data_IF_188206553131
#
_entry.id   IF_188206553131
#
_cell.length_a   1.000
_cell.length_b   1.000
_cell.length_c   1.000
_cell.angle_alpha   90.00
_cell.angle_beta   90.00
_cell.angle_gamma   90.00
#
_symmetry.space_group_name_H-M   'P 1'
#
loop_
_entity.id
_entity.type
_entity.pdbx_description
1 polymer ?
#
# COMPACT_ATOMS: atom_id res chain seq x y z
N UNK A 1 -12.50 -13.90 35.38
CA UNK A 1 -12.12 -15.68 36.28
C UNK A 1 -10.91 -15.53 36.55
N UNK A 2 -9.78 -15.11 36.56
CA UNK A 2 -8.23 -14.98 37.35
C UNK A 2 -8.48 -14.10 38.76
N UNK A 3 -9.88 -12.99 39.07
CA UNK A 3 -10.29 -12.25 40.35
C UNK A 3 -10.85 -13.16 41.23
N UNK A 4 -11.31 -14.10 40.24
CA UNK A 4 -12.34 -15.01 41.22
C UNK A 4 -11.46 -16.08 42.07
N UNK A 5 -10.09 -16.36 41.50
CA UNK A 5 -8.78 -17.21 42.21
C UNK A 5 -8.43 -16.97 43.01
N UNK A 6 -7.77 -15.31 42.80
CA UNK A 6 -7.72 -14.29 43.95
C UNK A 6 -8.28 -14.65 44.90
N UNK A 7 -9.37 -14.82 44.97
CA UNK A 7 -10.45 -14.18 46.24
C UNK A 7 -10.87 -15.49 47.13
N UNK A 8 -10.31 -16.61 46.20
CA UNK A 8 -10.63 -17.87 47.04
C UNK A 8 -9.88 -18.27 47.86
N UNK A 9 -8.60 -17.85 47.45
CA UNK A 9 -7.20 -18.60 47.90
C UNK A 9 -7.31 -17.65 48.90
N UNK A 10 -7.39 -16.44 49.33
CA UNK A 10 -7.49 -15.67 50.60
C UNK A 10 -8.44 -16.02 51.75
N UNK A 11 -9.67 -16.69 51.34
CA UNK A 11 -10.34 -17.54 52.30
C UNK A 11 -9.82 -18.41 52.80
N UNK A 12 -9.79 -19.31 51.83
CA UNK A 12 -8.65 -20.74 52.12
C UNK A 12 -7.55 -20.88 53.51
N UNK A 13 -6.57 -19.54 53.13
CA UNK A 13 -5.92 -19.54 54.23
C UNK A 13 -6.34 -18.82 55.31
N UNK A 14 -7.19 -18.46 55.71
CA UNK A 14 -7.61 -17.66 56.94
C UNK A 14 -8.47 -19.03 57.63
N UNK A 15 -8.96 -20.11 57.42
CA UNK A 15 -9.03 -21.06 57.86
C UNK A 15 -8.17 -22.25 58.60
N UNK A 16 -6.99 -22.03 58.14
CA UNK A 16 -6.13 -23.02 58.67
C UNK A 16 -5.27 -22.71 59.81
N UNK A 17 -5.43 -21.38 60.49
CA UNK A 17 -4.23 -20.97 60.97
C UNK A 17 -4.58 -20.96 63.11
N UNK A 18 -6.06 -21.51 63.25
CA UNK A 18 -6.30 -21.76 64.33
C UNK A 18 -5.25 -23.29 65.06
N UNK A 19 -4.14 -23.63 64.83
CA UNK A 19 -3.71 -24.67 65.37
C UNK A 19 -2.39 -24.87 65.84
N UNK A 20 -0.88 -23.66 65.26
CA UNK A 20 0.27 -24.14 65.96
C UNK A 20 0.89 -22.81 65.76
N UNK A 21 1.28 -22.27 67.29
CA UNK A 21 1.94 -20.84 67.07
C UNK A 21 1.85 -19.48 68.21
N UNK A 22 3.03 -19.05 68.21
CA UNK A 22 2.95 -17.59 68.52
C UNK A 22 2.50 -16.15 68.39
N UNK A 23 1.67 -15.68 68.44
CA UNK A 23 0.47 -14.27 67.84
C UNK A 23 1.95 -13.28 67.02
N UNK A 24 3.05 -13.73 67.89
CA UNK A 24 3.88 -13.00 66.73
C UNK A 24 4.19 -13.25 65.15
N UNK A 25 4.50 -14.65 65.68
CA UNK A 25 5.13 -15.70 64.37
C UNK A 25 4.35 -15.99 63.07
N UNK A 26 2.70 -16.31 64.02
CA UNK A 26 1.78 -15.83 62.94
C UNK A 26 1.86 -14.48 62.26
N UNK A 27 1.71 -13.37 63.28
CA UNK A 27 1.99 -11.97 62.30
C UNK A 27 2.65 -11.66 61.00
N UNK A 28 4.11 -11.83 61.79
CA UNK A 28 5.37 -12.47 60.72
C UNK A 28 4.77 -13.20 59.26
N UNK A 29 4.22 -14.23 59.82
CA UNK A 29 3.95 -14.63 58.26
C UNK A 29 3.00 -13.93 57.43
N UNK A 30 1.83 -14.13 58.33
CA UNK A 30 0.99 -12.90 57.28
C UNK A 30 1.15 -12.14 56.99
N UNK A 31 2.37 -11.56 57.46
CA UNK A 31 2.85 -9.59 56.51
C UNK A 31 3.48 -10.64 55.40
N UNK A 32 4.59 -11.52 55.43
CA UNK A 32 5.48 -11.84 54.55
C UNK A 32 4.34 -12.49 53.04
N UNK A 33 3.05 -13.36 53.45
CA UNK A 33 2.40 -13.93 52.59
C UNK A 33 1.36 -12.46 52.05
N UNK A 34 1.30 -11.70 52.62
CA UNK A 34 0.68 -10.58 51.96
C UNK A 34 1.37 -9.82 51.06
N UNK A 35 2.60 -9.52 51.60
CA UNK A 35 3.66 -8.89 51.06
C UNK A 35 4.00 -9.51 49.16
N UNK A 36 3.88 -10.94 49.58
CA UNK A 36 4.48 -11.83 48.25
C UNK A 36 2.94 -11.52 47.17
N UNK A 37 1.66 -11.76 47.77
CA UNK A 37 0.42 -11.54 47.49
C UNK A 37 -0.09 -9.75 46.73
N UNK A 38 0.80 -8.83 47.11
CA UNK A 38 0.82 -7.68 46.26
C UNK A 38 1.71 -7.48 45.50
N UNK A 39 3.10 -8.40 45.44
CA UNK A 39 3.84 -8.53 43.96
C UNK A 39 3.19 -8.73 43.35
N UNK A 40 2.59 -10.41 43.56
CA UNK A 40 1.86 -10.98 42.39
C UNK A 40 0.83 -10.12 41.69
N UNK A 41 0.18 -9.19 42.42
CA UNK A 41 -0.90 -8.46 41.62
C UNK A 41 -0.71 -7.54 41.22
N UNK A 42 0.95 -7.14 41.45
CA UNK A 42 1.70 -6.05 40.54
C UNK A 42 1.77 -6.52 39.57
N UNK A 43 2.85 -7.77 39.63
CA UNK A 43 3.04 -8.14 38.07
C UNK A 43 1.93 -8.61 37.59
N UNK A 44 1.03 -9.23 37.97
CA UNK A 44 -0.32 -9.10 37.26
C UNK A 44 -0.88 -8.34 36.46
N UNK A 45 -1.07 -7.08 36.82
CA UNK A 45 -1.11 -5.75 37.01
C UNK A 45 -0.69 -4.99 35.65
N UNK A 46 0.75 -5.62 35.85
CA UNK A 46 1.62 -5.02 34.72
C UNK A 46 1.34 -5.89 33.16
N UNK A 47 1.35 -6.75 33.41
CA UNK A 47 1.07 -7.63 32.25
C UNK A 47 -0.38 -7.63 31.76
N UNK A 48 -1.34 -7.39 32.67
CA UNK A 48 -2.33 -6.99 32.32
C UNK A 48 -2.23 -5.49 31.55
N UNK A 49 -1.95 -4.50 31.59
CA UNK A 49 -1.68 -2.92 31.50
C UNK A 49 -0.61 -2.81 29.88
N UNK A 50 0.20 -4.09 29.98
CA UNK A 50 1.28 -4.26 28.70
C UNK A 50 0.34 -5.04 27.60
N UNK A 51 -0.46 -6.09 28.01
CA UNK A 51 -1.41 -6.76 27.19
C UNK A 51 -2.56 -5.79 26.77
N UNK A 52 -3.08 -4.93 27.26
CA UNK A 52 -3.85 -3.48 27.03
C UNK A 52 -3.43 -2.37 25.70
N UNK A 53 -2.27 -2.38 26.10
CA UNK A 53 -1.51 -1.53 24.91
C UNK A 53 -0.80 -1.78 23.96
N UNK A 54 -0.87 -3.64 23.92
CA UNK A 54 -0.45 -4.29 22.81
C UNK A 54 -1.93 -3.69 21.49
N UNK A 55 -1.31 -3.09 20.92
CA UNK A 55 -1.86 -2.41 19.85
C UNK A 55 -2.75 -3.61 18.84
N UNK A 56 -4.13 -4.10 18.64
CA UNK A 56 -4.83 -5.12 17.77
C UNK A 56 -3.83 -5.56 17.09
N UNK A 57 -3.48 -6.57 16.65
CA UNK A 57 -2.60 -7.36 15.66
C UNK A 57 -3.46 -7.23 14.35
N UNK A 58 -3.14 -5.88 13.70
CA UNK A 58 -3.95 -6.02 12.25
C UNK A 58 -4.30 -7.48 11.18
N UNK A 59 -5.16 -7.67 10.71
CA UNK A 59 -5.07 -9.25 9.51
C UNK A 59 -3.90 -9.27 9.26
N UNK A 60 -3.44 -8.08 8.59
CA UNK A 60 -2.40 -8.78 7.89
C UNK A 60 -0.93 -8.10 7.87
N UNK A 61 -0.48 -8.40 9.31
CA UNK A 61 0.90 -7.53 9.85
C UNK A 61 1.52 -8.80 9.74
N UNK A 62 1.48 -10.04 9.73
CA UNK A 62 2.22 -10.60 9.46
C UNK A 62 2.70 -11.17 8.12
N UNK A 63 1.76 -11.02 7.29
CA UNK A 63 1.92 -10.83 5.67
C UNK A 63 2.68 -9.94 4.88
N UNK A 64 2.61 -8.43 5.64
CA UNK A 64 3.42 -7.02 5.81
C UNK A 64 5.15 -7.03 6.30
N UNK A 65 4.81 -7.80 7.32
CA UNK A 65 6.45 -8.35 7.81
C UNK A 65 7.34 -8.98 7.04
N UNK A 66 6.93 -9.86 6.11
CA UNK A 66 7.63 -10.03 4.89
C UNK A 66 8.05 -9.50 3.80
N UNK A 67 8.25 -8.76 3.58
CA UNK A 67 9.04 -7.83 2.78
C UNK A 67 8.93 -8.30 1.29
N UNK A 68 9.64 -9.28 0.99
CA UNK A 68 10.31 -10.42 -0.05
C UNK A 68 9.00 -10.93 -0.46
N UNK A 69 7.98 -11.45 0.27
CA UNK A 69 6.79 -11.54 -0.37
C UNK A 69 5.69 -10.74 -0.80
N UNK A 70 5.54 -9.60 0.13
CA UNK A 70 5.09 -8.48 -0.39
C UNK A 70 5.34 -8.11 -1.81
N UNK A 71 6.59 -8.33 -2.09
CA UNK A 71 7.61 -7.74 -3.36
C UNK A 71 6.86 -8.42 -4.59
N UNK A 72 7.08 -9.74 -4.49
CA UNK A 72 6.92 -11.11 -4.92
C UNK A 72 5.62 -11.21 -5.80
N UNK A 73 4.37 -10.79 -4.84
CA UNK A 73 2.83 -10.59 -4.73
C UNK A 73 2.49 -8.97 -5.33
N UNK A 74 3.17 -8.39 -5.63
CA UNK A 74 2.85 -6.61 -5.38
C UNK A 74 1.48 -6.30 -4.39
N UNK A 75 2.67 -6.58 -3.21
CA UNK A 75 1.22 -6.24 -2.49
C UNK A 75 2.38 -4.77 -1.63
N UNK A 76 1.41 -3.79 -1.67
CA UNK A 76 1.91 -2.67 -0.78
C UNK A 76 1.04 -2.09 -0.09
N UNK A 77 1.49 -1.55 1.42
CA UNK A 77 1.07 -1.01 2.45
C UNK A 77 0.70 0.66 2.53
N UNK A 78 -0.93 1.11 3.14
CA UNK A 78 -0.87 1.95 3.11
C UNK A 78 -1.54 2.43 4.23
N UNK A 79 -0.94 3.71 4.61
CA UNK A 79 -1.65 3.97 6.41
C UNK A 79 -2.84 5.11 5.54
N UNK A 80 -4.64 4.78 5.87
CA UNK A 80 -5.13 5.40 5.23
C UNK A 80 -5.41 7.04 6.41
N UNK A 81 -5.92 7.74 5.65
CA UNK A 81 -6.27 9.40 6.69
C UNK A 81 -7.38 9.04 7.58
N UNK A 82 -8.40 8.27 7.24
CA UNK A 82 -9.33 7.71 8.50
C UNK A 82 -9.30 6.03 8.76
N UNK A 83 -9.43 6.09 10.00
CA UNK A 83 -9.21 4.50 10.64
C UNK A 83 -10.68 3.84 10.20
N UNK A 84 -11.38 4.20 9.87
CA UNK A 84 -12.81 3.26 9.71
C UNK A 84 -13.13 3.31 8.08
N UNK A 85 -12.31 4.58 7.36
CA UNK A 85 -12.36 4.68 5.82
C UNK A 85 -11.39 4.56 4.92
N UNK A 86 -11.73 3.74 3.59
CA UNK A 86 -10.82 3.92 2.71
C UNK A 86 -10.84 4.49 1.44
N UNK A 87 -10.27 5.86 1.06
CA UNK A 87 -10.93 7.06 -0.10
C UNK A 87 -9.54 6.26 -1.03
N UNK A 88 -10.46 5.80 -2.26
CA UNK A 88 -9.86 5.43 -3.96
C UNK A 88 -10.36 6.78 -4.63
N UNK A 89 -9.42 6.91 -4.96
CA UNK A 89 -9.60 8.19 -6.46
C UNK A 89 -9.30 7.68 -7.89
N UNK A 90 -9.64 7.68 -8.52
CA UNK A 90 -9.57 7.69 -10.00
C UNK A 90 -9.74 8.74 -11.06
N UNK A 91 -8.85 8.96 -11.70
CA UNK A 91 -8.52 9.61 -12.88
C UNK A 91 -8.36 9.16 -14.11
N UNK A 92 -8.88 9.88 -14.99
CA UNK A 92 -8.70 9.34 -16.67
C UNK A 92 -7.55 9.30 -16.91
N UNK A 93 -7.26 9.72 -18.61
CA UNK A 93 -6.28 9.66 -19.29
C UNK A 93 -5.18 10.64 -18.67
N UNK A 94 -3.74 11.03 -18.64
CA UNK A 94 -2.84 11.33 -18.67
C UNK A 94 -1.91 11.61 -20.03
N UNK A 95 -1.35 12.45 -20.21
CA UNK A 95 -0.65 12.82 -21.42
C UNK A 95 0.72 13.98 -21.05
N UNK A 96 1.30 13.58 -21.01
CA UNK A 96 3.18 14.44 -21.17
C UNK A 96 3.79 14.45 -22.64
N UNK A 97 3.11 14.16 -23.12
CA UNK A 97 3.91 14.15 -24.36
C UNK A 97 4.29 15.69 -25.00
N UNK A 98 5.24 16.38 -25.21
CA UNK A 98 5.71 17.48 -25.35
C UNK A 98 5.13 18.33 -26.70
N UNK A 99 4.93 17.46 -27.70
CA UNK A 99 4.23 18.04 -28.64
C UNK A 99 2.71 18.69 -28.55
N UNK A 100 1.87 18.15 -27.31
CA UNK A 100 0.41 18.24 -27.25
C UNK A 100 0.45 20.10 -26.35
N UNK A 101 -0.72 20.36 -26.46
CA UNK A 101 -0.53 21.72 -26.32
C UNK A 101 -0.90 21.98 -24.71
N UNK A 102 -1.29 20.78 -24.04
CA UNK A 102 -1.16 20.03 -22.26
C UNK A 102 0.06 21.11 -21.91
N UNK A 103 1.10 19.65 -23.00
CA UNK A 103 2.55 20.04 -22.24
C UNK A 103 3.39 21.07 -22.20
N UNK A 104 3.03 21.42 -23.74
CA UNK A 104 3.41 22.84 -24.19
C UNK A 104 3.08 24.07 -23.11
N UNK A 105 1.47 24.22 -22.99
CA UNK A 105 1.51 25.09 -21.53
C UNK A 105 1.84 24.58 -20.60
N UNK A 106 1.93 23.53 -19.69
CA UNK A 106 2.89 23.10 -18.84
C UNK A 106 3.65 23.53 -18.51
N UNK A 107 5.00 23.44 -19.41
CA UNK A 107 6.43 23.78 -19.67
C UNK A 107 6.81 25.52 -19.94
N UNK A 108 5.46 26.19 -20.68
CA UNK A 108 5.76 27.62 -20.27
C UNK A 108 5.39 28.27 -18.81
N UNK A 109 4.11 27.66 -18.37
CA UNK A 109 4.05 27.91 -16.91
C UNK A 109 4.93 27.97 -16.34
N UNK A 110 6.28 26.93 -15.99
CA UNK A 110 7.27 26.71 -15.50
C UNK A 110 6.67 25.80 -14.16
N UNK A 111 5.64 25.43 -13.30
CA UNK A 111 5.66 25.05 -12.05
C UNK A 111 5.31 23.49 -11.99
N UNK A 112 5.47 23.17 -13.24
CA UNK A 112 5.47 21.41 -13.53
C UNK A 112 3.93 20.95 -12.94
N UNK A 113 3.26 20.01 -12.21
CA UNK A 113 1.83 19.75 -12.36
C UNK A 113 1.02 20.98 -11.82
N UNK A 114 1.81 21.41 -10.50
CA UNK A 114 1.07 22.77 -10.51
C UNK A 114 0.54 23.91 -11.29
N UNK A 115 1.41 23.74 -12.30
CA UNK A 115 1.09 24.67 -13.49
C UNK A 115 0.11 24.36 -14.49
N UNK A 116 -0.37 22.94 -14.33
CA UNK A 116 -1.68 22.66 -15.14
C UNK A 116 -2.78 21.79 -14.35
N UNK A 117 -2.46 21.64 -13.10
CA UNK A 117 -3.93 21.08 -11.90
C UNK A 117 -4.09 22.13 -11.17
N UNK A 118 -5.26 22.65 -10.62
CA UNK A 118 -5.65 23.64 -9.61
C UNK A 118 -5.45 23.10 -8.91
N UNK A 119 -4.60 23.85 -7.58
CA UNK A 119 -4.19 22.77 -6.19
C UNK A 119 -5.66 22.33 -5.45
N UNK A 120 -7.06 22.36 -5.56
CA UNK A 120 -8.47 22.24 -4.86
C UNK A 120 -7.86 20.73 -5.78
N UNK A 121 -8.05 20.59 -6.89
CA UNK A 121 -7.83 19.33 -7.84
C UNK A 121 -6.44 18.28 -7.08
N UNK A 122 -5.32 19.29 -6.80
CA UNK A 122 -4.39 18.63 -6.36
C UNK A 122 -4.72 17.89 -5.22
N UNK A 123 -5.00 18.73 -4.42
CA UNK A 123 -5.35 18.32 -3.03
C UNK A 123 -6.23 17.09 -2.86
N UNK A 124 -7.12 16.82 -3.97
CA UNK A 124 -7.84 15.76 -4.00
C UNK A 124 -7.27 14.51 -4.09
N UNK A 125 -6.59 14.99 -5.29
CA UNK A 125 -5.86 13.46 -5.50
C UNK A 125 -4.49 13.00 -4.33
N UNK A 126 -3.88 14.08 -3.78
CA UNK A 126 -3.38 13.63 -2.83
C UNK A 126 -3.60 13.23 -1.34
N UNK A 127 -4.77 13.52 -1.11
CA UNK A 127 -6.03 13.44 -0.13
C UNK A 127 -6.31 12.05 0.06
N UNK A 128 -6.18 11.29 -0.98
CA UNK A 128 -6.78 9.82 -1.40
C UNK A 128 -5.74 8.97 -0.95
N UNK A 129 -6.04 7.95 -0.03
CA UNK A 129 -5.64 6.75 0.10
C UNK A 129 -4.96 5.90 -0.71
N UNK A 130 -5.53 5.67 -1.74
CA UNK A 130 -5.21 5.32 -2.99
C UNK A 130 -5.43 5.85 -4.14
N UNK A 131 -4.63 6.43 -5.36
CA UNK A 131 -4.66 7.22 -6.29
C UNK A 131 -4.16 6.93 -6.91
N UNK A 132 -5.54 6.36 -8.20
CA UNK A 132 -4.94 5.68 -9.74
C UNK A 132 -5.09 6.10 -11.05
N UNK A 133 -4.65 6.53 -11.97
CA UNK A 133 -4.44 6.90 -13.24
C UNK A 133 -3.90 6.01 -14.61
N UNK A 134 -4.85 6.66 -15.26
CA UNK A 134 -4.22 5.81 -16.36
C UNK A 134 -3.83 6.22 -17.19
N UNK A 135 -2.25 5.92 -17.45
CA UNK A 135 -1.03 6.18 -17.78
C UNK A 135 -0.83 6.16 -19.91
N UNK A 136 -1.54 7.03 -20.30
CA UNK A 136 -2.13 6.97 -21.85
C UNK A 136 -0.71 6.73 -22.81
N UNK A 137 0.60 6.50 -22.42
CA UNK A 137 2.13 6.62 -23.37
C UNK A 137 2.87 5.98 -22.96
N UNK A 138 3.72 5.79 -23.68
CA UNK A 138 5.16 5.18 -22.85
C UNK A 138 6.18 6.23 -22.76
N UNK A 139 6.95 6.05 -21.40
CA UNK A 139 8.18 6.56 -21.33
C UNK A 139 9.35 6.30 -22.26
N UNK A 140 9.64 7.00 -23.02
CA UNK A 140 11.16 6.18 -23.85
C UNK A 140 11.77 7.26 -25.21
N UNK A 141 12.46 7.52 -25.27
CA UNK A 141 13.02 8.43 -26.29
C UNK A 141 13.16 7.32 -27.75
N UNK A 142 13.28 5.98 -27.24
CA UNK A 142 13.93 4.82 -28.33
C UNK A 142 12.38 4.17 -29.12
N UNK A 143 12.34 3.76 -30.23
CA UNK A 143 11.15 3.71 -30.85
C UNK A 143 11.10 4.47 -32.09
N UNK A 144 9.99 3.26 -32.96
CA UNK A 144 9.34 4.44 -33.85
C UNK A 144 7.88 3.98 -34.10
N UNK A 145 7.01 5.42 -34.52
CA UNK A 145 5.62 5.32 -34.05
C UNK A 145 5.03 4.38 -34.90
N UNK A 146 4.17 3.86 -34.01
CA UNK A 146 3.13 2.69 -35.24
C UNK A 146 2.58 3.54 -36.58
N UNK A 147 2.61 2.60 -37.98
CA UNK A 147 2.20 2.94 -38.50
C UNK A 147 0.59 3.09 -38.94
N UNK A 148 0.60 3.74 -39.57
CA UNK A 148 -0.61 4.38 -40.14
C UNK A 148 -1.58 4.86 -38.85
N UNK A 149 -1.54 4.95 -37.83
CA UNK A 149 -2.07 5.53 -36.28
C UNK A 149 -1.74 6.98 -36.61
N UNK A 150 -3.11 7.28 -36.35
CA UNK A 150 -3.04 9.43 -36.69
C UNK A 150 -2.25 9.29 -35.09
N UNK A 151 -2.51 9.28 -34.43
CA UNK A 151 -2.30 9.80 -32.68
C UNK A 151 -1.53 9.03 -32.16
N UNK A 152 -0.48 9.01 -32.15
CA UNK A 152 0.70 8.60 -31.45
C UNK A 152 1.36 9.44 -30.08
N UNK A 153 1.62 9.04 -29.06
CA UNK A 153 2.10 9.56 -27.91
C UNK A 153 3.09 9.08 -26.94
N UNK A 154 4.23 9.93 -26.37
CA UNK A 154 5.76 9.24 -25.90
C UNK A 154 5.64 10.40 -25.07
N UNK A 155 6.08 10.04 -23.88
CA UNK A 155 6.87 11.40 -23.23
C UNK A 155 8.37 10.73 -22.85
N UNK A 156 9.87 11.63 -21.98
CA UNK A 156 10.22 11.32 -21.57
C UNK A 156 10.46 10.84 -20.55
N UNK A 157 11.20 9.70 -19.84
CA UNK A 157 11.61 9.22 -18.62
C UNK A 157 11.01 10.24 -17.33
N UNK A 158 12.12 11.16 -17.48
CA UNK A 158 11.92 11.95 -16.20
C UNK A 158 11.11 12.12 -16.00
N UNK A 159 9.65 12.61 -17.20
CA UNK A 159 8.49 12.90 -16.57
C UNK A 159 7.48 12.07 -16.09
N UNK A 160 8.05 10.76 -15.37
CA UNK A 160 7.28 9.85 -14.68
C UNK A 160 7.62 10.27 -13.38
N UNK A 161 8.43 11.30 -12.68
CA UNK A 161 8.10 12.08 -12.05
C UNK A 161 6.85 12.70 -11.41
N UNK A 162 6.65 12.92 -12.47
CA UNK A 162 4.98 14.00 -12.39
C UNK A 162 3.80 13.24 -11.76
N UNK A 163 3.98 11.65 -11.96
CA UNK A 163 3.23 10.70 -11.28
C UNK A 163 3.23 11.02 -9.41
N UNK A 164 4.38 10.90 -9.42
CA UNK A 164 4.53 10.99 -7.54
C UNK A 164 4.29 12.76 -7.06
N UNK A 165 4.26 13.61 -7.56
CA UNK A 165 3.80 14.88 -7.68
C UNK A 165 2.50 15.22 -7.70
N UNK A 166 1.90 14.37 -8.66
CA UNK A 166 0.16 14.08 -8.50
C UNK A 166 -0.01 13.44 -7.22
N UNK A 167 0.82 12.70 -6.70
CA UNK A 167 0.64 11.85 -5.58
C UNK A 167 -0.17 10.45 -6.31
N UNK A 168 0.23 10.02 -7.35
CA UNK A 168 -0.36 8.75 -8.19
C UNK A 168 0.09 7.81 -6.83
N UNK A 169 -0.59 6.41 -6.81
CA UNK A 169 -0.04 5.23 -5.92
C UNK A 169 0.12 4.22 -6.94
N UNK A 170 -0.74 4.60 -8.07
CA UNK A 170 -0.71 3.16 -9.27
C UNK A 170 -1.73 3.87 -11.04
N UNK A 171 -0.69 3.47 -11.74
CA UNK A 171 -1.18 3.55 -13.25
C UNK A 171 -1.77 2.64 -13.67
N UNK A 172 -2.42 2.57 -14.45
CA UNK A 172 -2.98 1.99 -15.62
C UNK A 172 -2.03 2.02 -16.85
N UNK A 173 -1.85 0.46 -17.39
CA UNK A 173 -0.97 0.73 -18.87
C UNK A 173 -2.03 -0.21 -19.89
N UNK A 174 -3.34 -0.60 -19.26
CA UNK A 174 -4.03 -1.42 -20.31
C UNK A 174 -4.74 -0.36 -21.29
N UNK A 175 -4.39 0.15 -22.33
CA UNK A 175 -4.62 1.65 -23.04
C UNK A 175 -4.38 0.91 -24.37
N UNK A 176 -5.14 1.65 -25.98
CA UNK A 176 -4.84 1.43 -27.23
C UNK A 176 -3.26 2.48 -27.39
N UNK A 177 -3.04 3.15 -26.71
CA UNK A 177 -1.43 4.05 -26.46
C UNK A 177 -0.34 3.17 -25.96
N UNK A 178 -0.10 2.63 -25.08
CA UNK A 178 0.93 2.12 -24.56
C UNK A 178 1.65 1.53 -25.36
N UNK A 179 1.45 0.87 -26.57
CA UNK A 179 2.37 0.51 -27.74
C UNK A 179 2.96 1.53 -29.22
N UNK A 180 2.58 2.51 -28.25
CA UNK A 180 2.72 3.83 -29.70
C UNK A 180 4.24 3.31 -30.38
N UNK A 181 5.25 3.48 -29.81
CA UNK A 181 6.34 3.07 -30.34
C UNK A 181 7.22 1.93 -30.11
N UNK A 182 6.42 0.72 -29.77
CA UNK A 182 6.90 -0.40 -30.40
C UNK A 182 7.05 -0.96 -28.96
N UNK A 183 8.35 -2.37 -29.29
CA UNK A 183 8.14 -2.66 -28.25
C UNK A 183 9.32 -2.06 -26.93
N UNK A 184 10.29 -1.83 -27.69
CA UNK A 184 11.34 -1.41 -27.32
C UNK A 184 10.52 0.42 -25.94
N UNK A 185 10.00 0.90 -26.88
CA UNK A 185 9.62 1.88 -25.95
C UNK A 185 8.69 1.37 -24.76
N UNK A 186 7.64 0.16 -24.94
CA UNK A 186 7.27 -0.34 -23.83
C UNK A 186 7.85 -0.79 -22.42
N UNK A 187 8.83 -1.72 -22.95
CA UNK A 187 9.66 -1.95 -22.12
C UNK A 187 10.75 -0.44 -21.22
N UNK A 188 11.03 0.10 -21.95
CA UNK A 188 11.38 1.50 -21.26
C UNK A 188 10.60 2.14 -20.37
N UNK A 189 8.98 2.02 -20.50
CA UNK A 189 8.15 2.34 -19.49
C UNK A 189 8.11 1.70 -18.71
N UNK A 190 8.24 -0.17 -18.75
CA UNK A 190 8.47 -0.33 -17.54
C UNK A 190 9.23 -0.42 -16.61
N UNK A 191 10.57 -0.36 -17.26
CA UNK A 191 11.73 0.00 -16.22
C UNK A 191 11.77 1.61 -15.57
N UNK A 192 11.00 2.53 -16.73
CA UNK A 192 10.52 3.58 -15.85
C UNK A 192 10.03 3.54 -14.63
N UNK A 193 9.17 3.02 -14.61
CA UNK A 193 8.33 2.79 -13.58
C UNK A 193 8.47 2.14 -12.53
N UNK A 194 9.00 1.63 -13.07
CA UNK A 194 9.92 -0.11 -11.83
C UNK A 194 11.17 0.91 -11.29
N UNK A 195 11.81 1.73 -12.09
CA UNK A 195 12.81 2.72 -11.16
C UNK A 195 12.19 3.49 -10.39
N UNK A 196 10.96 4.46 -10.79
CA UNK A 196 10.73 5.12 -9.86
C UNK A 196 9.91 5.04 -8.61
N UNK A 197 9.64 3.38 -8.15
CA UNK A 197 8.43 2.49 -7.56
C UNK A 197 6.76 2.84 -7.84
N UNK A 198 6.66 3.03 -9.01
CA UNK A 198 5.24 3.12 -9.26
C UNK A 198 4.57 1.97 -9.33
N UNK A 199 3.90 1.43 -9.10
CA UNK A 199 2.83 0.17 -9.16
C UNK A 199 2.39 0.74 -10.49
N UNK A 200 2.52 -0.69 -11.45
CA UNK A 200 1.36 -0.43 -12.79
C UNK A 200 0.41 -1.97 -12.81
N UNK A 201 -0.54 -1.43 -13.39
CA UNK A 201 -1.64 -3.14 -13.59
C UNK A 201 -1.80 -3.01 -15.37
N UNK A 202 -1.93 -4.29 -16.10
CA UNK A 202 -2.10 -4.16 -17.43
C UNK A 202 -1.63 -4.30 -18.37
N UNK A 203 -0.27 -4.85 -17.72
CA UNK A 203 1.02 -4.84 -18.58
C UNK A 203 2.26 -5.77 -17.80
N UNK A 204 2.78 -6.35 -18.89
CA UNK A 204 4.06 -6.71 -18.20
C UNK A 204 4.86 -7.09 -19.59
N UNK A 205 6.33 -8.13 -18.91
CA UNK A 205 7.33 -8.39 -20.42
C UNK A 205 6.46 -9.75 -21.10
N UNK A 206 5.69 -10.31 -20.32
CA UNK A 206 4.84 -11.25 -20.62
C UNK A 206 3.24 -11.55 -20.14
N UNK A 207 2.42 -12.54 -20.53
CA UNK A 207 1.31 -12.64 -19.69
C UNK A 207 1.03 -12.63 -18.69
N UNK A 208 2.06 -13.60 -18.04
CA UNK A 208 1.73 -13.69 -16.07
C UNK A 208 2.27 -12.50 -15.72
N UNK A 209 2.88 -12.00 -15.85
CA UNK A 209 3.13 -10.54 -15.33
C UNK A 209 1.79 -9.71 -15.98
N UNK A 210 1.31 -9.79 -16.90
CA UNK A 210 0.42 -8.44 -17.42
C UNK A 210 -1.17 -8.77 -16.64
N UNK A 211 -1.18 -10.10 -16.47
CA UNK A 211 -2.67 -10.44 -15.38
C UNK A 211 -2.57 -10.24 -14.03
N UNK A 212 -0.70 -9.84 -13.89
CA UNK A 212 -0.86 -9.91 -12.07
C UNK A 212 -1.26 -8.56 -11.55
N UNK A 213 -2.02 -8.95 -10.58
CA UNK A 213 -2.78 -8.11 -9.54
C UNK A 213 -1.98 -7.27 -9.18
N UNK A 214 -1.89 -5.83 -8.71
CA UNK A 214 -1.27 -4.83 -7.32
C UNK A 214 -2.38 -4.90 -6.36
N UNK A 215 -1.87 -5.52 -5.49
CA UNK A 215 -2.32 -5.13 -3.83
C UNK A 215 -2.30 -3.94 -3.08
N UNK A 216 -3.36 -3.22 -2.45
CA UNK A 216 -3.01 -2.24 -1.42
C UNK A 216 -3.26 -2.75 -0.33
N UNK A 217 -2.89 -3.03 0.81
CA UNK A 217 -3.51 -3.07 2.44
C UNK A 217 -3.18 -1.87 2.95
N UNK A 218 -4.56 -1.53 3.41
CA UNK A 218 -5.29 -0.21 4.08
C UNK A 218 -6.30 -0.34 4.80
N UNK A 219 -6.62 -0.18 6.32
CA UNK A 219 -7.49 -0.51 7.32
C UNK A 219 -7.91 -1.58 7.41
N UNK A 220 -7.17 -2.72 7.72
CA UNK A 220 -6.96 -4.26 7.45
C UNK A 220 -7.96 -4.86 6.21
N UNK A 221 -7.50 -3.86 4.91
CA UNK A 221 -8.30 -4.35 3.82
C UNK A 221 -7.51 -4.79 2.95
N UNK A 222 -7.73 -5.76 1.95
CA UNK A 222 -6.66 -6.26 0.77
C UNK A 222 -7.91 -5.65 -0.34
N UNK A 223 -7.73 -4.60 -1.22
CA UNK A 223 -7.69 -4.02 -2.05
C UNK A 223 -7.00 -4.19 -3.60
N UNK A 224 -7.42 -5.15 -4.53
CA UNK A 224 -6.88 -5.59 -6.04
C UNK A 224 -7.16 -4.69 -7.00
N UNK A 225 -6.10 -4.13 -7.73
CA UNK A 225 -6.45 -3.67 -8.80
C UNK A 225 -5.98 -4.46 -9.99
N UNK A 226 -7.03 -4.63 -11.29
CA UNK A 226 -6.53 -5.29 -12.44
C UNK A 226 -7.13 -4.22 -13.52
N UNK A 227 -6.34 -4.43 -14.53
CA UNK A 227 -6.58 -3.54 -15.59
C UNK A 227 -6.61 -4.83 -16.96
N UNK A 228 -7.54 -4.40 -18.06
CA UNK A 228 -7.45 -4.58 -19.21
C UNK A 228 -8.03 -4.07 -20.59
N UNK A 229 -7.05 -4.24 -21.47
CA UNK A 229 -7.83 -3.63 -22.75
C UNK A 229 -8.09 -4.27 -24.09
N UNK A 230 -9.35 -4.10 -24.86
CA UNK A 230 -9.58 -4.75 -25.96
C UNK A 230 -9.72 -3.82 -27.20
N UNK A 231 -9.45 -2.26 -27.23
CA UNK A 231 -8.95 -1.72 -28.02
C UNK A 231 -7.77 -1.86 -28.15
N UNK A 232 -7.32 -2.46 -29.39
CA UNK A 232 -5.91 -2.12 -30.14
C UNK A 232 -5.81 -2.07 -31.66
N UNK A 233 -5.30 -1.15 -32.14
CA UNK A 233 -4.94 -0.41 -33.32
C UNK A 233 -3.84 -0.92 -33.91
N UNK A 234 -2.95 -1.66 -33.89
CA UNK A 234 -1.38 -1.85 -34.16
C UNK A 234 -1.66 -3.37 -35.60
N UNK A 235 -1.17 -2.92 -36.47
CA UNK A 235 -0.95 -3.80 -37.41
C UNK A 235 0.23 -5.05 -37.22
N UNK A 236 0.89 -4.71 -36.14
CA UNK A 236 1.91 -5.37 -36.01
C UNK A 236 1.08 -6.62 -34.68
N UNK A 237 1.48 -7.86 -35.31
CA UNK A 237 0.71 -8.96 -34.28
C UNK A 237 1.86 -9.17 -32.69
N UNK A 238 2.92 -8.71 -32.85
CA UNK A 238 4.11 -8.70 -31.99
C UNK A 238 3.60 -8.08 -30.63
N UNK A 239 2.74 -6.84 -31.04
CA UNK A 239 2.18 -5.93 -30.05
C UNK A 239 0.77 -6.05 -29.25
N UNK A 240 -0.06 -7.19 -29.64
CA UNK A 240 -1.54 -7.26 -29.28
C UNK A 240 -1.85 -7.20 -28.33
N UNK A 241 -0.87 -8.49 -27.88
CA UNK A 241 -1.29 -9.65 -26.51
C UNK A 241 0.10 -10.06 -26.08
N UNK A 242 -0.20 -9.74 -24.51
CA UNK A 242 0.87 -10.51 -23.80
C UNK A 242 0.80 -11.85 -24.33
N UNK A 243 1.92 -12.18 -24.71
CA UNK A 243 1.71 -13.56 -24.94
C UNK A 243 2.84 -14.43 -23.85
N UNK A 244 2.72 -15.73 -23.77
CA UNK A 244 3.58 -16.76 -23.17
C UNK A 244 5.18 -16.60 -22.94
N UNK A 245 5.78 -16.21 -24.07
CA UNK A 245 6.69 -15.75 -24.32
C UNK A 245 7.78 -14.78 -24.40
#
# INVERSE_FOLDING_TARGET
LILTIALGSVVLGCSMIWAVGTPQLVAVKLESQLANLVEDVQAAESVLASAQSAKPVGKYDALLADEALCRQQNIYAKTAASPNETTIVFAGDILFDDRYAVKVKMNQRGRGIEGSISQEMLDVMRSADIFMVNNEFPYSDRGTPTENKKFTFRAKSEYASYLLDMGADIVSLANNHAYDYGKIAFLDTLDTLNGIGMPYVGAGRNLEEAIKPVYFIVNDQKIAFVAATQIERTENPDTKEATQN
#
